data_IF_716852546176
#
_entry.id   IF_716852546176
#
_cell.length_a   1.000
_cell.length_b   1.000
_cell.length_c   1.000
_cell.angle_alpha   90.00
_cell.angle_beta   90.00
_cell.angle_gamma   90.00
#
_symmetry.space_group_name_H-M   'P 1'
#
loop_
_entity.id
_entity.type
_entity.pdbx_description
1 polymer ?
#
# COMPACT_ATOMS: atom_id res chain seq x y z
N UNK A 1 -12.47 3.65 -12.46
CA UNK A 1 -12.41 2.95 -11.51
C UNK A 1 -13.41 2.25 -11.10
N UNK A 2 -14.38 3.01 -10.48
CA UNK A 2 -15.92 2.52 -9.79
C UNK A 2 -17.13 2.63 -10.51
N UNK A 3 -17.24 2.30 -11.77
CA UNK A 3 -18.51 2.23 -13.22
C UNK A 3 -19.45 1.82 -12.48
N UNK A 4 -20.73 2.99 -12.19
CA UNK A 4 -22.16 2.95 -11.79
C UNK A 4 -21.97 2.62 -10.16
N UNK A 5 -21.06 2.95 -9.20
CA UNK A 5 -20.86 2.44 -7.70
C UNK A 5 -21.52 3.88 -7.14
N UNK A 6 -22.63 2.75 -6.79
CA UNK A 6 -23.21 4.41 -5.32
C UNK A 6 -22.83 3.52 -4.10
N UNK A 7 -22.57 4.57 -3.09
CA UNK A 7 -22.08 4.08 -1.43
C UNK A 7 -23.18 3.41 -0.89
N UNK A 8 -23.26 2.34 -0.46
CA UNK A 8 -24.54 1.74 0.32
C UNK A 8 -23.80 1.07 1.81
N UNK A 9 -23.60 2.15 2.44
CA UNK A 9 -23.31 1.56 3.98
C UNK A 9 -23.23 0.53 4.42
N UNK A 10 -24.37 -0.39 4.46
CA UNK A 10 -24.39 -1.64 4.97
C UNK A 10 -23.53 -2.74 4.07
N UNK A 11 -23.01 -2.78 2.57
CA UNK A 11 -22.45 -3.58 2.02
C UNK A 11 -20.87 -3.26 2.52
N UNK A 12 -20.41 -2.11 2.43
CA UNK A 12 -19.43 -1.49 2.86
C UNK A 12 -18.78 -1.79 3.78
N UNK A 13 -19.71 -1.52 4.98
CA UNK A 13 -19.86 -1.95 6.94
C UNK A 13 -19.36 -3.77 6.47
N UNK A 14 -20.06 -4.59 5.83
CA UNK A 14 -20.01 -6.12 5.63
C UNK A 14 -18.33 -6.16 4.95
N UNK A 15 -17.70 -4.97 4.06
CA UNK A 15 -16.18 -5.44 3.62
C UNK A 15 -15.82 -5.08 4.52
N UNK A 16 -16.11 -3.89 5.17
CA UNK A 16 -15.25 -3.61 6.24
C UNK A 16 -14.79 -4.49 7.60
N UNK A 17 -16.43 -5.25 7.89
CA UNK A 17 -15.98 -6.22 9.20
C UNK A 17 -15.20 -7.78 8.50
N UNK A 18 -14.76 -7.86 7.87
CA UNK A 18 -14.22 -8.94 6.50
C UNK A 18 -12.65 -8.37 6.87
N UNK A 19 -11.98 -7.73 7.35
CA UNK A 19 -10.79 -7.10 7.00
C UNK A 19 -10.10 -7.11 8.33
N UNK A 20 -9.06 -7.96 8.35
CA UNK A 20 -8.18 -7.84 9.79
C UNK A 20 -7.20 -7.16 9.70
N UNK A 21 -7.49 -6.26 10.69
CA UNK A 21 -6.62 -5.15 10.99
C UNK A 21 -5.80 -5.72 12.45
N UNK A 22 -4.69 -5.61 12.07
CA UNK A 22 -3.77 -6.10 13.56
C UNK A 22 -2.13 -5.12 13.43
N UNK A 23 -1.58 -5.42 13.84
CA UNK A 23 -0.10 -4.38 13.97
C UNK A 23 0.81 -5.22 12.87
N UNK A 24 0.58 -6.48 12.45
CA UNK A 24 1.22 -7.42 11.62
C UNK A 24 0.78 -7.09 10.48
N UNK A 25 -0.19 -6.32 9.85
CA UNK A 25 -0.63 -5.75 9.02
C UNK A 25 -2.36 -6.00 8.64
N UNK A 26 -2.79 -5.43 7.64
CA UNK A 26 -4.29 -5.57 7.29
C UNK A 26 -4.58 -6.26 6.36
N UNK A 27 -4.63 -7.19 6.63
CA UNK A 27 -5.47 -8.40 5.87
C UNK A 27 -7.22 -8.95 5.61
N UNK A 28 -7.29 -9.27 4.41
CA UNK A 28 -8.57 -9.71 3.54
C UNK A 28 -8.69 -10.68 2.71
N UNK A 29 -9.27 -11.82 2.15
CA UNK A 29 -9.63 -11.88 1.21
C UNK A 29 -10.11 -10.80 0.10
N UNK A 30 -9.32 -10.99 -0.68
CA UNK A 30 -9.71 -9.40 -1.83
C UNK A 30 -10.29 -10.11 -2.85
N UNK A 31 -10.08 -11.14 -3.23
CA UNK A 31 -10.32 -11.78 -4.56
C UNK A 31 -11.86 -11.72 -4.90
N UNK A 32 -12.30 -11.33 -6.16
CA UNK A 32 -13.93 -10.83 -5.77
C UNK A 32 -14.80 -12.36 -5.44
N UNK A 33 -14.36 -13.79 -5.98
CA UNK A 33 -14.86 -15.29 -5.77
C UNK A 33 -14.83 -15.13 -4.00
N UNK A 34 -14.27 -14.78 -3.35
CA UNK A 34 -13.98 -14.66 -2.13
C UNK A 34 -13.85 -16.05 -1.52
N UNK A 35 -13.25 -16.86 -2.21
CA UNK A 35 -12.36 -18.17 -2.39
C UNK A 35 -10.43 -17.60 -2.01
N UNK A 36 -10.69 -18.31 -0.67
CA UNK A 36 -8.54 -18.43 0.01
C UNK A 36 -8.23 -18.71 -1.14
N UNK A 37 -7.75 -19.86 -2.18
CA UNK A 37 -7.37 -20.36 -3.03
C UNK A 37 -7.28 -19.87 -4.09
N UNK A 38 -8.01 -18.86 -4.21
CA UNK A 38 -8.86 -18.02 -5.70
C UNK A 38 -7.24 -17.26 -6.00
N UNK A 39 -6.75 -17.27 -7.30
CA UNK A 39 -5.74 -16.78 -8.46
C UNK A 39 -6.88 -15.68 -9.50
N UNK A 40 -7.90 -15.12 -8.94
CA UNK A 40 -8.17 -13.83 -9.15
C UNK A 40 -7.60 -12.71 -9.22
N UNK A 41 -7.61 -12.11 -10.21
CA UNK A 41 -6.87 -10.40 -10.06
C UNK A 41 -8.02 -9.73 -9.90
N UNK A 42 -8.97 -9.79 -9.64
CA UNK A 42 -10.49 -9.11 -9.66
C UNK A 42 -10.86 -9.06 -8.48
N UNK A 43 -11.51 -7.44 -7.95
CA UNK A 43 -11.83 -7.00 -6.55
C UNK A 43 -13.60 -6.49 -6.36
N UNK A 44 -14.03 -6.66 -5.51
CA UNK A 44 -14.79 -5.78 -5.91
C UNK A 44 -14.96 -4.78 -5.36
N UNK A 45 -15.71 -3.36 -6.07
CA UNK A 45 -16.30 -1.94 -5.69
C UNK A 45 -16.53 -1.59 -4.09
N UNK A 46 -16.76 -2.46 -3.09
CA UNK A 46 -16.60 -1.78 -1.80
C UNK A 46 -15.01 -2.40 -1.41
N UNK A 47 -14.60 -3.02 -1.94
CA UNK A 47 -13.27 -3.58 -1.35
C UNK A 47 -12.21 -2.65 -1.71
N UNK A 48 -12.49 -1.46 -3.26
CA UNK A 48 -11.74 -0.99 -3.78
C UNK A 48 -11.88 0.11 -2.76
N UNK A 49 -12.99 0.71 -2.59
CA UNK A 49 -12.90 1.86 -1.48
C UNK A 49 -12.86 1.64 -0.25
N UNK A 50 -13.03 0.39 0.42
CA UNK A 50 -12.06 0.39 1.73
C UNK A 50 -10.51 0.41 1.67
N UNK A 51 -10.13 -0.13 0.72
CA UNK A 51 -8.30 0.30 0.31
C UNK A 51 -8.08 1.87 0.32
N UNK A 52 -8.74 3.02 -0.44
CA UNK A 52 -8.66 3.83 -0.75
C UNK A 52 -8.95 4.24 0.84
N UNK A 53 -10.07 4.22 1.03
CA UNK A 53 -10.03 4.43 3.03
C UNK A 53 -9.16 3.99 3.61
N UNK A 54 -8.19 2.97 3.40
CA UNK A 54 -6.83 2.63 4.30
C UNK A 54 -5.50 3.28 3.91
N UNK A 55 -5.32 3.31 2.35
CA UNK A 55 -4.20 4.47 2.16
C UNK A 55 -4.61 6.16 2.29
N UNK A 56 -5.80 6.25 2.16
CA UNK A 56 -5.75 7.66 2.57
C UNK A 56 -5.40 7.69 4.03
N UNK A 57 -5.76 6.85 5.09
CA UNK A 57 -5.39 7.30 6.56
C UNK A 57 -3.91 6.81 6.67
N UNK A 58 -3.20 6.03 5.89
CA UNK A 58 -1.73 5.83 5.79
C UNK A 58 -1.33 6.92 5.64
N UNK A 59 -0.90 7.96 4.25
CA UNK A 59 -1.09 8.61 3.54
C UNK A 59 -1.33 10.30 4.90
N UNK A 60 -2.68 10.39 5.43
CA UNK A 60 -2.39 11.46 6.43
C UNK A 60 -1.24 11.15 7.87
N UNK A 61 -1.51 9.45 8.53
CA UNK A 61 -0.65 9.39 8.90
C UNK A 61 1.39 9.91 8.95
N UNK A 62 1.62 9.89 7.54
CA UNK A 62 3.24 10.53 7.58
C UNK A 62 3.16 12.01 6.94
N UNK A 63 1.77 12.24 6.84
CA UNK A 63 1.58 13.98 6.68
C UNK A 63 2.60 14.64 7.21
N UNK A 64 2.89 14.62 8.44
CA UNK A 64 3.99 15.90 9.33
C UNK A 64 5.27 14.99 9.24
N UNK A 65 5.82 14.03 8.07
CA UNK A 65 6.84 13.57 8.03
C UNK A 65 7.56 14.62 6.67
N UNK A 66 8.72 15.32 7.07
CA UNK A 66 9.74 16.19 5.85
C UNK A 66 9.87 15.46 4.63
N UNK A 67 10.14 14.03 4.93
CA UNK A 67 11.13 13.41 3.99
C UNK A 67 10.16 13.43 2.30
N UNK A 68 10.70 13.39 1.28
CA UNK A 68 10.17 13.76 0.27
C UNK A 68 8.94 12.46 -0.06
N UNK A 69 8.93 11.79 -0.09
CA UNK A 69 8.66 10.15 -0.59
C UNK A 69 7.93 9.25 0.37
N UNK A 70 6.80 8.62 -0.34
CA UNK A 70 6.72 7.19 0.43
C UNK A 70 6.92 5.97 -0.46
N UNK A 71 7.79 5.27 -0.38
CA UNK A 71 8.09 3.74 -0.90
C UNK A 71 6.82 3.00 -1.11
N UNK A 72 6.86 2.48 -2.03
CA UNK A 72 5.13 1.30 -2.58
C UNK A 72 6.15 0.03 -3.25
N UNK A 73 6.16 -0.83 -2.60
CA UNK A 73 6.00 -2.32 -3.01
C UNK A 73 5.09 -3.61 -3.25
N UNK A 74 5.59 -4.43 -3.46
CA UNK A 74 3.97 -5.65 -3.44
C UNK A 74 5.08 -6.59 -3.74
N UNK A 75 4.35 -8.12 -3.28
CA UNK A 75 4.85 -9.42 -3.64
C UNK A 75 3.52 -9.89 -4.84
N UNK A 76 3.84 -10.92 -5.32
CA UNK A 76 2.90 -11.51 -6.59
C UNK A 76 1.61 -11.72 -6.25
N UNK A 77 1.23 -12.24 -5.47
CA UNK A 77 -0.06 -11.67 -4.87
C UNK A 77 -1.18 -11.59 -6.29
N UNK A 78 -2.33 -12.27 -6.86
CA UNK A 78 -2.98 -11.73 -8.09
C UNK A 78 -3.38 -10.72 -8.17
N UNK A 79 -4.11 -10.14 -6.57
CA UNK A 79 -4.88 -8.87 -6.37
C UNK A 79 -4.04 -7.55 -5.86
N UNK A 80 -2.41 -8.10 -6.25
CA UNK A 80 -1.54 -7.06 -5.56
C UNK A 80 -1.93 -5.89 -6.84
N UNK A 81 -1.60 -5.55 -7.79
CA UNK A 81 -1.76 -5.19 -9.00
C UNK A 81 -3.08 -4.15 -8.64
N UNK A 82 -3.95 -4.44 -8.95
CA UNK A 82 -4.94 -3.30 -8.16
C UNK A 82 -5.00 -2.64 -7.28
N UNK A 83 -4.58 -3.34 -6.13
CA UNK A 83 -4.13 -2.56 -4.99
C UNK A 83 -3.53 -1.70 -4.92
N UNK A 84 -2.30 -1.86 -5.68
CA UNK A 84 -1.30 -1.16 -5.93
C UNK A 84 -1.89 0.00 -6.54
N UNK A 85 -2.23 -0.04 -7.85
CA UNK A 85 -2.84 0.98 -8.44
C UNK A 85 -3.87 2.12 -7.56
N UNK A 86 -4.80 1.49 -7.11
CA UNK A 86 -5.47 2.48 -6.06
C UNK A 86 -4.62 3.15 -5.08
N UNK A 87 -3.51 2.17 -4.29
CA UNK A 87 -2.55 2.95 -3.80
C UNK A 87 -2.05 4.10 -4.26
N UNK A 88 -1.58 4.28 -5.24
CA UNK A 88 -0.92 5.21 -6.28
C UNK A 88 -1.74 6.50 -6.48
N UNK A 89 -2.91 6.01 -6.74
CA UNK A 89 -4.11 7.12 -7.62
C UNK A 89 -4.44 7.76 -5.85
N UNK A 90 -4.37 7.02 -4.71
CA UNK A 90 -5.10 8.09 -3.56
C UNK A 90 -3.67 8.81 -3.18
N UNK A 91 -2.65 8.48 -3.04
CA UNK A 91 -1.39 9.23 -2.84
C UNK A 91 -0.78 10.45 -3.69
N UNK A 92 -1.21 9.77 -4.83
CA UNK A 92 -1.55 11.06 -5.82
C UNK A 92 -1.88 12.28 -5.83
N UNK A 93 -3.27 12.14 -5.65
CA UNK A 93 -4.15 13.04 -4.66
C UNK A 93 -4.17 13.61 -3.44
N UNK A 94 -3.83 12.50 -2.82
CA UNK A 94 -3.07 13.61 -1.39
C UNK A 94 -1.70 14.30 -1.82
N UNK A 95 -1.23 14.60 -2.48
CA UNK A 95 -0.24 15.43 -3.21
C UNK A 95 1.63 14.94 -2.32
N UNK A 96 1.34 13.25 -1.93
CA UNK A 96 2.38 12.66 -1.88
C UNK A 96 3.32 12.45 -2.85
N UNK A 97 4.43 12.13 -2.82
CA UNK A 97 5.66 11.48 -3.56
C UNK A 97 6.10 10.02 -3.50
N UNK A 98 5.46 9.53 -4.51
CA UNK A 98 5.75 7.98 -4.56
C UNK A 98 6.69 7.72 -5.59
N UNK A 99 7.85 6.42 -4.74
CA UNK A 99 8.50 5.69 -5.36
C UNK A 99 8.35 4.30 -5.43
N UNK A 100 7.18 3.80 -6.61
CA UNK A 100 7.20 2.57 -6.76
C UNK A 100 8.44 1.59 -7.40
N UNK A 101 8.65 0.17 -6.74
CA UNK A 101 9.43 -0.49 -7.16
C UNK A 101 8.60 -1.48 -7.34
N UNK A 102 7.43 -2.29 -7.47
CA UNK A 102 6.86 -3.33 -8.45
C UNK A 102 6.99 -4.62 -7.66
N UNK A 103 7.12 -5.52 -8.11
CA UNK A 103 7.09 -6.91 -7.33
C UNK A 103 8.50 -6.56 -6.47
N UNK A 104 8.42 -7.31 -5.36
CA UNK A 104 9.96 -7.06 -4.62
C UNK A 104 10.26 -8.18 -3.20
N UNK A 105 10.75 -9.54 -2.87
CA UNK A 105 11.00 -9.25 -1.22
C UNK A 105 10.64 -8.02 -0.66
N UNK A 106 10.08 -8.31 0.85
CA UNK A 106 9.94 -7.53 1.49
C UNK A 106 11.04 -7.30 2.07
N UNK A 107 12.30 -8.03 1.98
CA UNK A 107 13.72 -7.49 2.92
C UNK A 107 14.31 -6.74 2.06
N UNK A 108 14.02 -6.44 0.54
CA UNK A 108 14.32 -5.80 -0.55
C UNK A 108 14.16 -4.24 -0.30
N UNK A 109 12.81 -4.20 -0.04
CA UNK A 109 12.61 -2.94 0.52
C UNK A 109 12.87 -2.41 1.82
N UNK A 110 12.47 -3.45 2.74
CA UNK A 110 13.24 -2.70 4.34
C UNK A 110 15.25 -2.17 4.06
N UNK A 111 15.58 -3.43 3.61
CA UNK A 111 16.95 -3.14 3.07
C UNK A 111 17.28 -1.51 2.40
N UNK A 112 16.47 -1.02 1.20
CA UNK A 112 16.53 0.23 0.66
C UNK A 112 15.95 0.94 1.59
N UNK A 113 14.59 0.82 2.27
CA UNK A 113 14.41 2.15 3.01
C UNK A 113 15.71 2.41 4.13
N UNK A 114 16.36 1.37 4.81
CA UNK A 114 17.40 1.20 6.33
C UNK A 114 18.16 2.74 5.40
N UNK A 115 18.31 2.64 4.02
CA UNK A 115 19.47 3.29 4.35
C UNK A 115 19.54 4.51 3.17
N UNK A 116 18.17 4.78 2.71
CA UNK A 116 17.94 5.91 2.44
C UNK A 116 16.81 6.83 2.88
N UNK A 117 17.64 8.07 3.37
CA UNK A 117 17.12 8.95 4.20
C UNK A 117 16.13 9.94 4.30
N UNK A 118 15.78 9.25 2.54
CA UNK A 118 15.02 10.67 1.86
C UNK A 118 13.22 10.07 2.01
N UNK A 119 13.60 9.05 2.16
CA UNK A 119 11.87 7.76 2.59
C UNK A 119 10.89 8.64 3.77
N UNK A 120 9.67 8.75 3.75
CA UNK A 120 9.22 9.39 4.94
C UNK A 120 8.76 7.92 5.69
N UNK A 121 9.00 6.83 5.04
CA UNK A 121 8.31 5.17 4.93
C UNK A 121 8.03 4.67 4.08
N UNK A 122 7.39 3.37 4.11
CA UNK A 122 7.12 2.64 2.83
C UNK A 122 5.39 1.78 2.92
N UNK A 123 4.67 1.38 2.45
CA UNK A 123 3.58 1.02 1.84
C UNK A 123 4.04 -0.62 1.19
N UNK A 124 3.37 -1.90 2.03
CA UNK A 124 4.32 -2.81 0.98
C UNK A 124 2.84 -3.65 1.00
N UNK A 125 2.28 -3.92 -0.32
CA UNK A 125 1.43 -5.14 -0.22
C UNK A 125 1.10 -6.59 -0.35
N UNK A 126 0.96 -7.68 0.29
CA UNK A 126 1.44 -8.66 0.62
C UNK A 126 0.78 -8.79 1.72
N UNK A 127 -0.51 -10.23 1.72
CA UNK A 127 -0.52 -11.06 3.15
C UNK A 127 0.15 -12.41 3.28
N UNK A 128 1.14 -12.22 3.04
CA UNK A 128 2.73 -13.04 3.49
C UNK A 128 2.44 -14.31 3.23
N UNK A 129 2.13 -15.42 4.16
CA UNK A 129 1.98 -17.09 4.04
C UNK A 129 0.40 -17.71 4.07
N UNK A 130 -0.50 -15.88 3.75
CA UNK A 130 -1.79 -16.11 4.08
C UNK A 130 -2.41 -17.44 2.19
N UNK A 131 -3.18 -17.88 2.42
CA UNK A 131 -3.50 -18.12 1.32
C UNK A 131 -3.74 -17.52 0.12
N UNK A 132 -3.80 -17.84 -1.36
CA UNK A 132 -3.70 -16.66 -2.65
C UNK A 132 -4.64 -15.95 -2.51
N UNK A 133 -5.82 -15.80 -2.54
CA UNK A 133 -6.95 -15.10 -2.37
C UNK A 133 -6.82 -13.77 -1.27
N UNK A 134 -6.13 -14.25 -0.38
CA UNK A 134 -5.70 -12.94 0.72
C UNK A 134 -4.65 -12.27 -0.06
N UNK A 135 -5.00 -10.61 0.32
CA UNK A 135 -3.91 -9.53 0.13
C UNK A 135 -3.74 -8.68 1.56
N UNK A 136 -2.99 -8.28 1.59
CA UNK A 136 -2.55 -6.80 2.59
C UNK A 136 -2.07 -5.62 2.12
N UNK A 137 -1.99 -4.73 4.09
CA UNK A 137 -1.34 -3.52 3.70
C UNK A 137 -0.08 -3.64 4.53
N UNK A 138 0.91 -3.53 4.63
CA UNK A 138 2.37 -3.61 5.87
C UNK A 138 2.79 -2.03 5.58
N UNK A 139 3.00 -1.37 6.71
CA UNK A 139 3.49 -0.09 6.70
C UNK A 139 4.77 0.00 7.12
N UNK A 140 5.75 0.64 7.00
CA UNK A 140 7.24 0.93 7.81
C UNK A 140 7.73 1.93 8.00
N UNK A 141 8.79 1.89 8.16
CA UNK A 141 9.43 3.60 8.76
C UNK A 141 10.53 3.33 7.52
N UNK A 142 11.36 4.85 7.74
CA UNK A 142 12.47 5.00 6.55
C UNK A 142 13.95 3.97 7.49
N UNK A 143 13.58 3.52 8.94
CA UNK A 143 14.55 3.10 9.30
C UNK A 143 14.67 1.29 8.66
N UNK A 144 14.01 0.74 7.84
CA UNK A 144 13.28 -0.07 7.07
C UNK A 144 13.00 -1.30 8.08
N UNK A 145 11.79 -0.74 9.20
CA UNK A 145 11.47 -1.53 10.35
C UNK A 145 10.21 -1.43 10.03
N UNK A 146 9.02 -2.47 10.32
CA UNK A 146 7.93 -2.59 10.36
C UNK A 146 7.38 -1.25 11.60
N UNK A 147 6.18 -0.85 11.76
CA UNK A 147 5.69 0.03 12.57
C UNK A 147 5.10 -1.38 13.76
N UNK A 148 5.21 -1.02 15.20
CA UNK A 148 5.57 -1.69 15.90
C UNK A 148 4.01 -1.76 16.71
N UNK A 149 3.23 -2.22 17.38
CA UNK A 149 2.00 -1.97 17.94
C UNK A 149 1.04 -0.86 18.07
N UNK A 150 2.33 0.04 19.02
CA UNK A 150 1.66 1.12 19.87
C UNK A 150 1.03 1.82 18.12
N UNK A 151 2.05 2.48 17.59
CA UNK A 151 2.09 3.16 16.04
C UNK A 151 0.95 2.31 14.89
N UNK A 152 1.08 1.22 14.54
CA UNK A 152 -0.14 0.30 14.35
C UNK A 152 -1.14 0.44 14.65
N UNK A 153 -1.88 0.39 16.08
CA UNK A 153 -3.19 0.62 16.50
C UNK A 153 -3.38 1.86 16.14
N UNK A 154 -2.66 3.26 16.72
CA UNK A 154 -3.13 4.37 15.96
C UNK A 154 -4.00 4.73 14.90
N UNK A 155 -2.75 3.98 13.82
CA UNK A 155 -3.77 3.79 12.54
C UNK A 155 -4.79 3.19 12.37
N UNK A 156 -4.43 2.00 12.98
CA UNK A 156 -6.16 1.09 13.34
C UNK A 156 -7.12 1.99 13.48
N UNK A 157 -7.44 3.03 14.83
CA UNK A 157 -8.45 3.88 15.46
C UNK A 157 -8.40 4.60 14.69
N UNK A 158 -7.79 5.04 13.33
CA UNK A 158 -8.01 6.12 12.28
C UNK A 158 -9.07 5.69 11.48
N UNK A 159 -8.56 4.45 11.31
CA UNK A 159 -9.32 3.84 10.03
C UNK A 159 -10.47 3.48 10.66
N UNK A 160 -11.05 2.85 11.80
CA UNK A 160 -11.95 2.38 11.77
C UNK A 160 -13.20 3.84 12.76
N UNK A 161 -12.54 4.90 12.53
CA UNK A 161 -13.13 6.21 12.65
C UNK A 161 -13.48 6.57 11.55
N UNK A 162 -12.74 6.70 10.35
CA UNK A 162 -12.82 7.11 9.03
C UNK A 162 -13.95 5.78 8.37
N UNK A 163 -14.04 4.93 8.78
CA UNK A 163 -14.80 3.80 8.00
C UNK A 163 -16.45 4.33 8.28
N UNK A 164 -17.18 4.96 9.37
CA UNK A 164 -18.25 5.06 10.19
C UNK A 164 -18.28 6.69 9.35
N UNK A 165 -17.67 7.46 8.51
CA UNK A 165 -17.42 8.71 7.55
C UNK A 165 -17.78 8.97 6.40
N UNK A 166 -19.43 8.82 5.94
CA UNK A 166 -20.03 8.63 4.92
C UNK A 166 -19.39 9.57 3.98
N UNK A 167 -19.79 10.83 4.31
CA UNK A 167 -18.38 12.37 3.69
C UNK A 167 -17.82 11.68 2.68
N UNK A 168 -16.11 10.78 3.68
CA UNK A 168 -14.89 11.35 3.60
C UNK A 168 -15.03 9.80 2.72
N UNK A 169 -16.14 8.84 2.67
CA UNK A 169 -16.05 7.71 1.90
C UNK A 169 -16.77 8.04 0.29
N UNK A 170 -17.62 8.52 0.17
CA UNK A 170 -18.65 9.31 -0.65
C UNK A 170 -16.92 10.18 -1.38
N UNK A 171 -15.93 11.01 -0.59
CA UNK A 171 -15.42 12.10 -1.60
C UNK A 171 -14.06 10.67 -1.96
N UNK A 172 -14.09 9.98 -1.70
CA UNK A 172 -13.11 8.76 -1.98
C UNK A 172 -13.52 8.10 -3.07
N UNK A 173 -14.91 7.68 -3.04
CA UNK A 173 -15.35 7.31 -4.36
C UNK A 173 -15.44 7.88 -5.26
N UNK A 174 -15.57 9.68 -5.33
CA UNK A 174 -15.61 10.81 -6.12
C UNK A 174 -14.18 10.94 -6.54
N UNK A 175 -13.24 10.80 -5.84
CA UNK A 175 -11.79 10.64 -6.59
C UNK A 175 -11.41 9.48 -7.07
N UNK A 176 -11.55 8.45 -7.20
CA UNK A 176 -11.34 7.23 -7.65
C UNK A 176 -12.09 7.64 -9.13
N UNK A 177 -13.58 7.92 -9.37
CA UNK A 177 -13.82 7.97 -10.54
C UNK A 177 -13.56 9.30 -10.95
N UNK A 178 -13.38 10.12 -11.04
CA UNK A 178 -12.67 11.08 -11.75
C UNK A 178 -10.88 11.25 -12.05
N UNK A 179 -10.39 10.47 -11.44
CA UNK A 179 -8.83 10.42 -11.60
C UNK A 179 -8.41 10.91 -12.78
N UNK A 180 -8.81 9.79 -13.80
CA UNK A 180 -8.31 9.77 -14.49
C UNK A 180 -9.20 11.09 -15.58
N UNK A 181 -9.85 12.10 -15.52
CA UNK A 181 -10.40 12.82 -15.65
C UNK A 181 -9.41 14.13 -15.92
N UNK A 182 -8.36 14.05 -14.79
CA UNK A 182 -7.29 15.03 -14.44
C UNK A 182 -6.27 14.53 -15.09
N UNK A 183 -5.79 15.33 -16.12
CA UNK A 183 -4.54 15.35 -16.78
C UNK A 183 -3.47 14.98 -15.97
N UNK A 184 -3.06 15.83 -14.68
CA UNK A 184 -2.01 16.24 -14.06
C UNK A 184 -2.05 15.19 -13.32
N UNK A 185 -2.73 14.46 -12.86
CA UNK A 185 -2.83 13.25 -12.05
C UNK A 185 -2.35 12.01 -13.21
N UNK A 186 -3.00 12.10 -14.00
CA UNK A 186 -2.64 10.75 -15.11
C UNK A 186 -1.06 10.92 -15.76
N UNK A 187 -0.47 12.06 -15.67
CA UNK A 187 1.07 12.24 -16.28
C UNK A 187 1.84 11.94 -14.81
N UNK A 188 1.21 12.33 -13.70
CA UNK A 188 2.05 12.04 -12.69
C UNK A 188 1.89 10.12 -12.04
N UNK A 189 0.84 9.38 -12.47
CA UNK A 189 0.93 8.12 -12.69
C UNK A 189 1.64 7.91 -13.20
N UNK A 190 1.87 7.96 -14.54
CA UNK A 190 2.64 7.20 -16.01
C UNK A 190 3.92 8.02 -15.52
N UNK A 191 4.55 8.73 -14.92
CA UNK A 191 5.87 8.80 -14.65
C UNK A 191 6.15 8.11 -13.56
N UNK A 192 5.07 7.62 -12.16
CA UNK A 192 5.92 6.76 -11.66
C UNK A 192 5.91 5.22 -11.86
N UNK A 193 5.49 4.82 -12.82
CA UNK A 193 5.21 3.54 -13.43
C UNK A 193 6.66 3.70 -14.87
N UNK A 194 6.72 4.47 -15.55
CA UNK A 194 7.99 4.36 -16.27
C UNK A 194 8.92 4.32 -15.14
N UNK A 195 9.15 4.93 -13.84
CA UNK A 195 10.47 5.18 -13.34
C UNK A 195 10.60 3.57 -12.64
N UNK A 196 9.29 2.54 -11.95
CA UNK A 196 9.78 1.35 -11.51
C UNK A 196 10.63 0.63 -11.67
N UNK A 197 11.11 -0.02 -13.22
CA UNK A 197 12.19 -1.20 -13.36
C UNK A 197 13.67 -0.05 -12.83
N UNK A 198 13.43 1.27 -12.86
CA UNK A 198 14.90 2.06 -12.35
C UNK A 198 14.87 1.77 -10.88
N UNK A 199 13.50 2.21 -10.21
CA UNK A 199 13.59 2.24 -8.87
C UNK A 199 14.12 0.56 -8.35
N UNK A 200 13.11 -0.57 -9.03
CA UNK A 200 13.29 -1.46 -8.43
C UNK A 200 15.03 -1.98 -8.51
N UNK A 201 15.71 -1.72 -9.73
CA UNK A 201 17.34 -2.08 -9.64
C UNK A 201 17.69 -1.76 -9.09
N UNK A 202 17.54 0.42 -8.52
CA UNK A 202 18.24 0.57 -7.04
C UNK A 202 18.36 -0.44 -5.62
N UNK A 203 16.77 -1.03 -5.23
CA UNK A 203 16.39 -1.27 -4.25
C UNK A 203 17.02 -2.88 -3.91
N UNK A 204 17.27 -3.29 -5.02
CA UNK A 204 18.14 -4.66 -5.67
C UNK A 204 19.49 -4.73 -4.94
N UNK A 205 20.09 -3.78 -5.96
CA UNK A 205 21.43 -3.29 -6.23
C UNK A 205 21.96 -3.18 -3.94
N UNK A 206 21.07 -1.91 -3.61
CA UNK A 206 21.19 -2.04 -2.12
C UNK A 206 20.94 -3.08 -1.23
N UNK A 207 19.80 -4.14 -1.50
CA UNK A 207 19.87 -5.15 -0.79
C UNK A 207 20.78 -6.27 -1.01
N UNK A 208 21.37 -6.25 -2.07
CA UNK A 208 22.89 -7.27 -2.35
C UNK A 208 23.65 -6.35 -1.51
N UNK A 209 24.13 -5.37 -1.35
CA UNK A 209 25.11 -4.32 -0.65
C UNK A 209 24.95 -4.78 0.91
N UNK A 210 23.97 -4.73 1.33
CA UNK A 210 23.34 -4.87 2.99
C UNK A 210 23.58 -6.47 3.09
N UNK A 211 23.08 -7.41 2.17
CA UNK A 211 23.76 -8.63 2.43
C UNK A 211 25.20 -9.42 2.45
N UNK A 212 25.89 -8.52 1.74
CA UNK A 212 26.85 -8.66 1.60
C UNK A 212 27.69 -8.16 2.88
N UNK A 213 27.35 -6.85 3.49
CA UNK A 213 27.42 -5.90 4.59
C UNK A 213 27.79 -7.31 5.55
N UNK A 214 26.48 -7.60 6.33
CA UNK A 214 26.05 -8.32 6.77
C UNK A 214 26.32 -10.21 6.97
N UNK A 215 26.41 -10.52 5.95
CA UNK A 215 27.52 -11.84 5.37
C UNK A 215 28.72 -11.97 5.78
N UNK A 216 29.34 -11.22 5.36
CA UNK A 216 31.05 -10.78 5.31
C UNK A 216 31.67 -9.84 6.06
N UNK A 217 31.05 -8.58 6.23
CA UNK A 217 32.17 -7.95 7.51
C UNK A 217 32.64 -8.67 8.63
N UNK A 218 32.25 -9.26 9.00
CA UNK A 218 32.66 -10.37 10.24
C UNK A 218 34.06 -11.17 9.77
N UNK A 219 33.95 -11.25 8.84
CA UNK A 219 35.24 -12.34 8.27
C UNK A 219 36.81 -11.55 8.38
N UNK A 220 36.41 -9.93 8.89
CA UNK A 220 38.11 -8.88 8.51
C UNK A 220 38.31 -8.34 9.97
N UNK A 221 38.19 -8.99 10.85
CA UNK A 221 38.47 -8.89 12.03
C UNK A 221 39.10 -10.16 13.04
#
# INVERSE_FOLDING_TARGET
MLKQYSLNMKNFKKAFDKMILSPSGFRKIFAKSKNEDSTENEINNEDKVLIALIIFTISNYFKNEPRPYIGLGLDSRPTGKIIAEITIKILITNKEKIKFFGILPITEILAYMKNNKDSKGFIYISASHNPTGYNGIKIGLNDGGVLNSAKANEIIKQIKNNSQNEKLINHLINTLNKFDEDNSHLENYNKIIKLERKNKNQSYKRYKSLIHEIAYENDIN
#
